data_IF_243002951959
#
_entry.id   IF_243002951959
#
_cell.length_a   1.000
_cell.length_b   1.000
_cell.length_c   1.000
_cell.angle_alpha   90.00
_cell.angle_beta   90.00
_cell.angle_gamma   90.00
#
_symmetry.space_group_name_H-M   'P 1'
#
loop_
_entity.id
_entity.type
_entity.pdbx_description
1 polymer ?
#
# COMPACT_ATOMS: atom_id res chain seq x y z
N UNK A 1 27.37 -12.29 6.11
CA UNK A 1 25.56 -11.99 5.90
C UNK A 1 25.84 -12.24 4.09
N UNK A 2 26.60 -11.34 3.00
CA UNK A 2 26.07 -11.88 1.98
C UNK A 2 26.67 -13.08 1.51
N UNK A 3 27.65 -14.25 1.82
CA UNK A 3 28.33 -15.18 1.77
C UNK A 3 26.34 -16.31 2.41
N UNK A 4 26.21 -16.11 3.30
CA UNK A 4 24.90 -16.78 3.80
C UNK A 4 23.57 -16.61 2.95
N UNK A 5 23.65 -15.18 2.48
CA UNK A 5 22.25 -15.38 1.70
C UNK A 5 22.31 -15.63 0.13
N UNK A 6 23.87 -15.82 -0.34
CA UNK A 6 24.33 -16.21 -1.69
C UNK A 6 24.01 -18.06 -1.61
N UNK A 7 24.39 -18.54 -0.29
CA UNK A 7 24.21 -20.34 0.07
C UNK A 7 22.67 -20.45 0.04
N UNK A 8 22.16 -19.39 0.59
CA UNK A 8 20.16 -19.42 0.21
C UNK A 8 20.07 -19.55 -1.25
N UNK A 9 20.43 -18.56 -2.18
CA UNK A 9 20.46 -18.82 -3.51
C UNK A 9 20.24 -17.40 -4.08
N UNK A 10 20.18 -16.48 -2.99
CA UNK A 10 19.81 -14.94 -3.00
C UNK A 10 21.25 -14.48 -3.87
N UNK A 11 20.49 -13.74 -4.68
CA UNK A 11 21.61 -12.48 -5.69
C UNK A 11 22.00 -11.64 -4.63
N UNK A 12 23.16 -11.46 -4.26
CA UNK A 12 23.93 -10.10 -3.27
C UNK A 12 24.97 -9.30 -4.33
N UNK A 13 24.74 -8.02 -4.11
CA UNK A 13 25.35 -6.90 -4.12
C UNK A 13 25.60 -6.34 -2.76
N UNK A 14 27.22 -6.21 -2.49
CA UNK A 14 27.80 -5.48 -1.28
C UNK A 14 28.45 -4.33 -1.46
N UNK A 15 27.89 -3.38 -0.62
CA UNK A 15 28.68 -2.10 -0.37
C UNK A 15 29.29 -1.59 0.66
N UNK A 16 30.61 -0.89 0.60
CA UNK A 16 31.27 -0.44 1.67
C UNK A 16 31.27 0.82 2.16
N UNK A 17 30.57 1.53 1.41
CA UNK A 17 30.05 3.04 2.02
C UNK A 17 28.45 3.19 1.58
N UNK A 18 27.91 4.38 2.31
CA UNK A 18 26.63 4.91 1.76
C UNK A 18 26.87 5.36 -0.02
N UNK A 19 27.85 6.17 0.14
CA UNK A 19 28.07 6.32 -1.56
C UNK A 19 27.93 5.30 -2.77
N UNK A 20 28.89 4.01 -2.55
CA UNK A 20 28.63 3.29 -3.22
C UNK A 20 27.22 2.19 -3.14
N UNK A 21 26.38 2.08 -2.27
CA UNK A 21 24.97 1.69 -2.17
C UNK A 21 24.24 2.64 -2.45
N UNK A 22 24.19 3.82 -2.83
CA UNK A 22 23.10 4.50 -3.82
C UNK A 22 23.48 4.23 -5.08
N UNK A 23 25.16 4.18 -5.13
CA UNK A 23 25.32 4.17 -7.09
C UNK A 23 24.77 2.54 -7.37
N UNK A 24 24.78 1.31 -6.68
CA UNK A 24 24.55 0.51 -6.97
C UNK A 24 23.11 0.89 -7.06
N UNK A 25 21.98 0.86 -5.96
CA UNK A 25 20.48 1.16 -5.81
C UNK A 25 20.21 1.52 -6.99
N UNK A 26 21.36 2.53 -7.48
CA UNK A 26 20.49 3.73 -8.98
C UNK A 26 20.85 2.67 -9.95
N UNK A 27 21.76 1.62 -9.88
CA UNK A 27 22.39 0.88 -11.03
C UNK A 27 21.13 -0.32 -11.53
N UNK A 28 20.35 -0.70 -9.87
CA UNK A 28 19.84 -2.04 -10.48
C UNK A 28 19.19 -1.87 -9.02
N UNK A 29 17.72 -1.37 -8.21
CA UNK A 29 16.99 -1.14 -7.23
C UNK A 29 16.91 -2.94 -6.89
N UNK A 30 17.79 -3.56 -5.71
CA UNK A 30 17.13 -4.56 -4.65
C UNK A 30 15.70 -4.84 -4.65
N UNK A 31 15.63 -6.07 -4.54
CA UNK A 31 14.54 -6.62 -4.24
C UNK A 31 13.94 -6.38 -2.40
N UNK A 32 15.30 -6.23 -1.67
CA UNK A 32 15.71 -5.88 -0.34
C UNK A 32 16.38 -5.41 0.18
N UNK A 33 16.77 -4.21 0.68
CA UNK A 33 18.48 -3.92 1.42
C UNK A 33 18.33 -4.26 2.83
N UNK A 34 19.66 -4.61 3.20
CA UNK A 34 19.99 -4.68 4.42
C UNK A 34 21.09 -3.35 4.77
N UNK A 35 20.94 -2.76 5.89
CA UNK A 35 21.83 -1.60 6.02
C UNK A 35 22.73 -1.67 7.64
N UNK A 36 23.83 -1.74 7.71
CA UNK A 36 24.20 -1.64 9.32
C UNK A 36 24.33 -0.11 9.48
N UNK A 37 23.81 0.17 10.75
CA UNK A 37 23.57 1.75 11.48
C UNK A 37 24.83 2.15 11.44
N UNK A 38 26.17 1.78 11.92
CA UNK A 38 27.46 2.17 12.12
C UNK A 38 27.47 1.68 11.12
N UNK A 39 27.89 2.58 9.75
CA UNK A 39 28.76 2.71 8.76
C UNK A 39 29.85 3.20 9.18
N UNK A 40 31.48 2.90 9.31
CA UNK A 40 32.31 3.45 9.74
C UNK A 40 33.49 4.20 7.97
N UNK A 41 33.60 5.34 8.20
CA UNK A 41 34.12 5.70 7.09
C UNK A 41 33.29 6.06 5.91
N UNK A 42 32.17 6.62 6.16
CA UNK A 42 30.85 6.25 5.57
C UNK A 42 30.27 8.06 5.68
N UNK A 43 30.22 9.11 4.29
CA UNK A 43 29.62 10.23 4.61
C UNK A 43 28.07 10.73 5.23
N UNK A 44 27.58 9.72 5.44
CA UNK A 44 26.28 9.33 5.48
C UNK A 44 25.77 7.69 6.37
N UNK A 45 25.66 8.16 7.76
CA UNK A 45 25.19 7.17 8.90
C UNK A 45 23.87 6.17 8.18
N UNK A 46 23.52 4.61 8.84
CA UNK A 46 22.49 4.16 7.87
C UNK A 46 21.56 4.59 8.24
N UNK A 47 20.85 5.34 9.27
CA UNK A 47 19.87 6.10 9.42
C UNK A 47 18.98 6.82 8.62
N UNK A 48 20.37 7.94 7.73
CA UNK A 48 20.08 8.59 6.87
C UNK A 48 19.99 8.25 5.62
N UNK A 49 21.01 7.16 5.21
CA UNK A 49 20.62 5.85 3.92
C UNK A 49 19.32 5.58 4.10
N UNK A 50 18.72 4.74 5.19
CA UNK A 50 17.30 4.49 5.53
C UNK A 50 16.58 5.70 4.62
N UNK A 51 16.40 6.83 5.19
CA UNK A 51 15.59 8.00 4.87
C UNK A 51 15.83 7.98 3.41
N UNK A 52 16.86 8.50 2.84
CA UNK A 52 17.32 8.14 1.14
C UNK A 52 16.39 7.18 0.47
N UNK A 53 17.10 5.73 0.95
CA UNK A 53 16.18 4.68 0.00
C UNK A 53 15.17 5.05 -0.08
N UNK A 54 14.20 5.20 1.24
CA UNK A 54 12.91 5.24 1.51
C UNK A 54 11.98 6.29 0.80
N UNK A 55 12.75 7.77 0.39
CA UNK A 55 12.85 9.15 -0.39
C UNK A 55 12.53 8.63 -1.75
N UNK A 56 13.56 7.53 -2.51
CA UNK A 56 13.49 7.73 -3.40
C UNK A 56 13.13 5.51 -3.85
N UNK A 57 13.16 4.47 -3.02
CA UNK A 57 12.59 3.44 -3.59
C UNK A 57 11.44 3.12 -2.46
N UNK A 58 10.53 4.00 -2.06
CA UNK A 58 9.65 3.47 -1.12
C UNK A 58 9.37 1.61 -1.14
N UNK A 59 9.22 1.26 -1.97
CA UNK A 59 8.66 -0.29 -1.91
C UNK A 59 9.47 -1.43 -1.97
N UNK A 60 11.49 -0.76 -1.96
CA UNK A 60 12.29 -1.36 -1.59
C UNK A 60 12.23 -1.98 0.37
N UNK A 61 11.73 -2.85 0.81
CA UNK A 61 11.95 -3.46 2.35
C UNK A 61 13.04 -3.28 2.42
N UNK A 62 13.58 -2.29 3.82
CA UNK A 62 15.27 -2.32 4.12
C UNK A 62 15.13 -2.77 5.77
N UNK A 63 15.82 -3.87 6.02
CA UNK A 63 16.17 -4.29 7.21
C UNK A 63 17.86 -3.76 7.77
N UNK A 64 17.28 -3.00 9.13
CA UNK A 64 18.20 -2.11 9.60
C UNK A 64 18.89 -3.37 10.16
N UNK A 65 20.43 -3.13 10.57
CA UNK A 65 21.31 -4.67 11.51
C UNK A 65 22.44 -3.56 12.14
N UNK A 66 22.56 -3.50 13.31
CA UNK A 66 23.40 -3.09 14.65
C UNK A 66 24.05 -3.84 15.43
N UNK A 67 25.18 -3.27 16.07
CA UNK A 67 26.20 -3.76 16.71
C UNK A 67 25.83 -3.23 18.42
N UNK A 68 25.06 -2.19 18.31
CA UNK A 68 25.22 -1.11 19.81
C UNK A 68 23.91 -0.53 19.12
N UNK A 69 22.99 -1.12 19.13
CA UNK A 69 21.49 -0.97 18.60
C UNK A 69 20.63 -0.88 20.08
N UNK A 70 20.39 0.60 20.84
CA UNK A 70 19.64 0.71 21.73
C UNK A 70 17.91 0.41 21.43
N UNK A 71 16.90 0.78 22.19
CA UNK A 71 15.64 0.50 21.99
C UNK A 71 15.26 1.89 21.29
N UNK A 72 16.10 3.06 21.56
CA UNK A 72 15.53 4.08 20.50
C UNK A 72 15.90 4.09 19.37
N UNK A 73 17.18 3.67 19.37
CA UNK A 73 17.50 3.36 17.74
C UNK A 73 17.02 2.58 16.43
N UNK A 74 16.63 1.43 17.15
CA UNK A 74 15.39 0.46 16.64
C UNK A 74 14.31 1.34 16.20
N UNK A 75 13.11 1.79 17.59
CA UNK A 75 11.96 2.84 17.43
C UNK A 75 12.44 3.84 16.35
N UNK A 76 13.39 4.38 16.19
CA UNK A 76 13.46 5.43 15.23
C UNK A 76 13.79 4.79 13.80
N UNK A 77 14.63 3.78 13.53
CA UNK A 77 14.44 2.73 12.52
C UNK A 77 13.42 2.21 11.62
N UNK A 78 12.59 2.16 12.53
CA UNK A 78 10.86 1.48 12.23
C UNK A 78 10.51 3.11 12.04
N UNK A 79 10.15 4.18 12.47
CA UNK A 79 9.77 5.30 12.31
C UNK A 79 10.20 5.97 11.15
N UNK A 80 11.11 5.75 10.48
CA UNK A 80 11.74 6.13 9.48
C UNK A 80 11.42 5.55 8.12
N UNK A 81 10.72 3.91 8.30
CA UNK A 81 10.21 3.46 7.20
C UNK A 81 10.93 1.53 7.50
N UNK A 82 11.66 1.60 8.20
CA UNK A 82 12.56 0.01 7.97
C UNK A 82 11.22 -0.86 8.38
N UNK A 83 11.75 -2.04 7.50
CA UNK A 83 10.65 -2.95 7.65
C UNK A 83 11.25 -3.61 9.04
N UNK A 84 12.59 -4.27 9.64
CA UNK A 84 12.66 -4.65 10.92
C UNK A 84 14.06 -4.44 11.03
N UNK A 85 14.03 -4.44 11.97
CA UNK A 85 15.57 -4.50 12.89
C UNK A 85 15.91 -5.62 13.84
N UNK A 86 17.71 -5.65 13.37
CA UNK A 86 18.30 -6.79 13.83
C UNK A 86 19.69 -6.79 14.54
N UNK A 87 19.39 -6.58 15.97
CA UNK A 87 20.48 -6.42 17.03
C UNK A 87 21.76 -7.73 16.28
N UNK A 88 23.15 -7.26 16.67
CA UNK A 88 24.16 -8.21 16.79
C UNK A 88 24.18 -8.85 18.03
N UNK A 89 24.85 -9.92 17.78
CA UNK A 89 25.00 -11.16 17.37
C UNK A 89 23.65 -11.75 16.77
N UNK A 90 23.18 -12.14 16.07
CA UNK A 90 22.59 -12.60 15.41
C UNK A 90 22.86 -14.06 14.67
N UNK A 91 21.82 -15.15 15.19
CA UNK A 91 21.90 -16.19 14.56
C UNK A 91 21.40 -15.96 12.62
N UNK A 92 21.79 -17.28 11.99
CA UNK A 92 22.02 -16.95 10.54
C UNK A 92 20.12 -17.09 10.57
N UNK A 93 19.56 -18.23 11.21
CA UNK A 93 18.16 -18.68 10.68
C UNK A 93 17.54 -17.28 11.22
N UNK A 94 17.28 -16.84 12.13
CA UNK A 94 17.33 -15.60 12.17
C UNK A 94 16.98 -14.36 11.07
N UNK A 95 17.96 -14.03 10.60
CA UNK A 95 18.22 -13.25 9.39
C UNK A 95 17.66 -13.68 8.08
N UNK A 96 17.56 -14.97 7.63
CA UNK A 96 16.56 -15.78 6.85
C UNK A 96 15.54 -15.64 7.13
N UNK A 97 14.80 -16.02 7.98
CA UNK A 97 13.54 -15.63 8.08
C UNK A 97 12.96 -14.15 7.79
N UNK A 98 13.74 -13.34 8.35
CA UNK A 98 13.17 -11.77 8.62
C UNK A 98 13.54 -11.60 7.13
N UNK A 99 14.47 -11.62 6.28
CA UNK A 99 14.79 -11.80 4.58
C UNK A 99 13.47 -12.38 4.18
N UNK A 100 13.16 -13.69 4.62
CA UNK A 100 11.83 -14.17 3.82
C UNK A 100 10.70 -13.81 3.90
N UNK A 101 10.11 -12.57 5.10
CA UNK A 101 9.09 -12.22 5.37
C UNK A 101 8.95 -10.68 5.17
N UNK A 102 10.35 -10.38 4.91
CA UNK A 102 10.69 -8.79 4.13
C UNK A 102 10.23 -9.16 2.32
N UNK A 103 10.47 -10.13 2.22
CA UNK A 103 10.10 -10.16 0.53
C UNK A 103 8.50 -10.41 0.59
N UNK A 104 7.92 -11.59 1.14
CA UNK A 104 6.96 -12.02 1.06
C UNK A 104 5.95 -10.87 1.49
N UNK A 105 6.06 -9.88 2.21
CA UNK A 105 5.02 -8.62 2.66
C UNK A 105 5.63 -7.80 1.21
N UNK A 106 6.64 -7.73 0.90
CA UNK A 106 6.09 -6.60 -0.47
C UNK A 106 6.19 -7.00 -1.75
N UNK A 107 6.17 -8.55 -1.72
CA UNK A 107 5.18 -9.46 -2.98
C UNK A 107 3.96 -8.88 -2.48
N UNK A 108 3.03 -9.23 -1.73
CA UNK A 108 1.65 -9.41 -1.47
C UNK A 108 1.59 -7.63 -1.44
N UNK A 109 2.33 -6.55 -1.23
CA UNK A 109 2.10 -4.74 -1.44
C UNK A 109 1.81 -4.73 -2.94
N UNK A 110 2.69 -5.33 -3.25
CA UNK A 110 2.91 -5.19 -5.07
C UNK A 110 1.59 -5.98 -5.88
N UNK A 111 1.41 -6.79 -5.25
CA UNK A 111 0.22 -7.79 -5.80
C UNK A 111 -0.80 -6.81 -5.90
N UNK A 112 -1.47 -6.41 -4.21
CA UNK A 112 -2.35 -5.53 -4.07
C UNK A 112 -2.50 -4.90 -4.87
N UNK A 113 -1.50 -3.61 -4.68
CA UNK A 113 -0.92 -2.30 -5.99
C UNK A 113 -1.38 -2.33 -7.50
N UNK A 114 -1.17 -3.55 -7.81
CA UNK A 114 -1.28 -3.97 -9.19
C UNK A 114 -2.69 -4.35 -9.42
N UNK A 115 -3.07 -5.14 -8.20
CA UNK A 115 -4.78 -5.53 -8.37
C UNK A 115 -5.14 -4.31 -7.93
N UNK A 116 -4.97 -3.61 -7.27
CA UNK A 116 -5.74 -1.83 -7.63
C UNK A 116 -5.88 -1.33 -8.72
N UNK A 117 -4.67 -1.01 -9.32
CA UNK A 117 -4.65 -0.46 -10.12
C UNK A 117 -5.12 -1.09 -11.60
N UNK A 118 -5.41 -2.27 -11.90
CA UNK A 118 -6.19 -3.28 -12.54
C UNK A 118 -7.86 -3.01 -12.54
N UNK A 119 -8.11 -3.08 -11.46
CA UNK A 119 -9.39 -2.41 -10.91
C UNK A 119 -9.49 -0.63 -10.67
N UNK A 120 -8.62 0.05 -10.88
CA UNK A 120 -8.75 1.33 -11.23
C UNK A 120 -8.91 1.45 -12.97
N UNK A 121 -8.34 1.24 -13.95
CA UNK A 121 -7.90 0.88 -15.14
C UNK A 121 -9.56 0.42 -15.80
N UNK A 122 -9.94 -0.45 -15.13
CA UNK A 122 -11.26 -0.72 -15.71
C UNK A 122 -12.64 0.35 -15.14
N UNK A 123 -11.84 1.34 -14.14
CA UNK A 123 -12.88 1.79 -13.98
C UNK A 123 -12.57 3.32 -13.78
N UNK A 124 -12.04 4.14 -14.81
CA UNK A 124 -12.43 5.75 -14.84
C UNK A 124 -13.99 5.54 -15.70
N UNK A 125 -14.75 5.72 -14.77
CA UNK A 125 -16.46 5.25 -14.96
C UNK A 125 -16.87 6.79 -15.58
N UNK A 126 -16.85 6.72 -16.74
CA UNK A 126 -17.10 7.49 -17.72
C UNK A 126 -19.19 6.98 -18.07
N UNK A 127 -19.83 8.49 -18.35
CA UNK A 127 -21.29 7.95 -19.18
C UNK A 127 -21.14 9.00 -20.52
N UNK A 128 -20.59 7.32 -21.29
CA UNK A 128 -20.67 7.87 -22.92
C UNK A 128 -22.03 7.98 -23.47
N UNK A 129 -22.33 9.11 -23.98
CA UNK A 129 -22.84 9.50 -25.25
C UNK A 129 -23.66 10.79 -25.09
N UNK A 130 -24.29 11.05 -26.29
CA UNK A 130 -24.54 12.84 -26.95
C UNK A 130 -25.69 13.31 -26.63
N UNK A 131 -26.74 12.45 -26.29
CA UNK A 131 -28.11 12.79 -26.28
C UNK A 131 -28.73 13.59 -24.82
N UNK A 132 -29.49 14.69 -25.37
CA UNK A 132 -30.14 15.33 -24.00
C UNK A 132 -30.29 14.91 -22.57
N UNK A 133 -30.87 13.62 -22.88
CA UNK A 133 -31.00 12.34 -21.39
C UNK A 133 -29.53 12.60 -20.91
N UNK A 134 -28.56 11.92 -21.92
CA UNK A 134 -27.38 12.02 -21.31
C UNK A 134 -26.60 13.01 -21.04
N UNK A 135 -26.53 14.07 -21.45
CA UNK A 135 -25.64 15.18 -20.97
C UNK A 135 -26.25 15.83 -19.78
N UNK A 136 -28.03 15.30 -19.70
CA UNK A 136 -28.68 16.00 -18.17
C UNK A 136 -28.36 15.17 -17.50
N UNK A 137 -28.31 13.49 -17.28
CA UNK A 137 -27.24 13.08 -16.07
C UNK A 137 -26.15 13.40 -15.73
N UNK A 138 -25.04 13.61 -17.08
CA UNK A 138 -23.68 13.88 -16.79
C UNK A 138 -23.68 15.13 -16.00
N UNK A 139 -24.37 16.22 -16.30
CA UNK A 139 -25.05 17.38 -15.24
C UNK A 139 -25.00 17.49 -14.05
N UNK A 140 -26.04 16.54 -14.01
CA UNK A 140 -26.54 16.05 -12.48
C UNK A 140 -25.33 15.07 -11.67
N UNK A 141 -24.30 14.56 -12.37
CA UNK A 141 -23.65 13.47 -11.48
C UNK A 141 -22.25 15.09 -11.30
N UNK A 142 -21.78 15.75 -12.05
CA UNK A 142 -21.06 16.91 -11.93
C UNK A 142 -21.57 17.87 -10.99
N UNK A 143 -22.61 18.07 -10.39
CA UNK A 143 -23.59 18.84 -9.56
C UNK A 143 -23.76 18.10 -7.88
N UNK A 144 -23.94 16.92 -8.31
CA UNK A 144 -23.83 16.20 -7.04
C UNK A 144 -22.74 15.78 -6.38
N UNK A 145 -21.61 15.09 -7.39
CA UNK A 145 -20.49 14.90 -6.92
C UNK A 145 -19.62 15.31 -5.99
N UNK A 146 -19.61 16.94 -5.80
CA UNK A 146 -19.11 17.54 -4.61
C UNK A 146 -19.63 17.40 -3.61
N UNK A 147 -21.14 17.34 -3.46
CA UNK A 147 -21.74 17.01 -2.17
C UNK A 147 -21.92 16.21 -1.34
N UNK A 148 -21.94 16.43 -0.06
CA UNK A 148 -22.20 15.25 1.00
C UNK A 148 -23.72 14.71 0.85
N UNK A 149 -24.45 15.10 -0.23
CA UNK A 149 -25.66 14.39 -0.44
C UNK A 149 -26.47 12.78 -0.71
N UNK A 150 -26.74 12.39 0.37
CA UNK A 150 -27.30 11.21 -0.17
C UNK A 150 -28.18 11.16 -1.05
N UNK A 151 -27.93 10.02 -2.47
CA UNK A 151 -28.51 10.06 -3.70
C UNK A 151 -29.10 9.04 -4.04
N UNK A 152 -30.63 9.07 -4.49
CA UNK A 152 -31.10 7.98 -5.02
C UNK A 152 -31.09 7.70 -6.72
N UNK A 153 -30.73 6.95 -7.01
CA UNK A 153 -30.94 6.62 -8.68
C UNK A 153 -31.86 5.75 -9.04
N UNK A 154 -32.57 5.93 -9.42
CA UNK A 154 -33.38 5.02 -10.03
C UNK A 154 -33.65 4.64 -11.53
N UNK A 155 -33.96 3.52 -12.35
CA UNK A 155 -34.15 3.29 -13.47
C UNK A 155 -34.77 1.65 -13.88
N UNK A 156 -34.57 1.36 -14.83
CA UNK A 156 -34.69 -0.25 -15.17
C UNK A 156 -33.88 -1.04 -15.04
N UNK A 157 -33.90 -2.01 -15.23
CA UNK A 157 -32.39 -3.31 -15.31
C UNK A 157 -31.69 -3.06 -16.20
N UNK A 158 -30.45 -2.61 -16.49
CA UNK A 158 -29.37 -2.47 -17.01
C UNK A 158 -29.44 -1.25 -17.31
N UNK A 159 -29.96 -0.26 -16.86
CA UNK A 159 -29.69 1.49 -17.59
C UNK A 159 -28.35 2.04 -16.97
N UNK A 160 -27.43 1.27 -16.35
CA UNK A 160 -26.26 2.14 -15.94
C UNK A 160 -26.68 2.83 -14.34
N UNK A 161 -27.40 2.60 -13.69
CA UNK A 161 -27.40 3.00 -12.37
C UNK A 161 -26.19 3.00 -11.56
N UNK A 162 -25.38 1.76 -12.02
CA UNK A 162 -24.01 1.55 -10.82
C UNK A 162 -22.97 2.39 -11.54
N UNK A 163 -23.21 2.67 -12.61
CA UNK A 163 -22.24 3.43 -13.09
C UNK A 163 -22.40 4.84 -13.03
N UNK A 164 -23.86 5.33 -12.81
CA UNK A 164 -23.91 6.87 -12.61
C UNK A 164 -23.47 7.02 -10.84
N UNK A 165 -23.50 5.98 -9.97
CA UNK A 165 -23.24 5.75 -8.79
C UNK A 165 -21.73 6.17 -8.71
N UNK A 166 -21.29 5.29 -9.58
CA UNK A 166 -19.60 5.31 -9.52
C UNK A 166 -18.66 6.66 -10.06
N UNK A 167 -19.80 7.59 -11.27
CA UNK A 167 -19.18 8.56 -11.95
C UNK A 167 -19.31 9.39 -10.28
N UNK A 168 -20.52 9.45 -9.64
CA UNK A 168 -20.40 10.14 -8.40
C UNK A 168 -19.69 10.11 -7.21
N UNK A 169 -19.23 8.89 -7.33
CA UNK A 169 -17.86 8.57 -6.11
C UNK A 169 -16.51 9.17 -6.62
N UNK A 170 -16.46 8.76 -8.13
CA UNK A 170 -14.97 9.00 -8.93
C UNK A 170 -15.00 10.64 -8.84
N UNK A 171 -16.02 11.48 -8.80
CA UNK A 171 -15.77 12.95 -9.55
C UNK A 171 -16.54 13.59 -7.79
N UNK A 172 -16.47 12.71 -6.53
CA UNK A 172 -16.54 13.49 -5.10
C UNK A 172 -14.99 13.48 -4.58
N UNK A 173 -15.13 14.03 -3.40
CA UNK A 173 -14.06 14.14 -2.64
C UNK A 173 -13.66 12.67 -2.16
N UNK A 174 -14.40 11.84 -2.01
CA UNK A 174 -14.14 10.65 -1.68
C UNK A 174 -13.36 9.48 -2.46
N UNK A 175 -13.22 9.81 -3.71
CA UNK A 175 -12.90 9.55 -4.90
C UNK A 175 -11.52 8.33 -4.58
N UNK A 176 -10.91 8.59 -3.33
CA UNK A 176 -9.79 7.94 -3.19
C UNK A 176 -10.13 6.59 -1.50
N UNK A 177 -11.28 7.41 -1.41
CA UNK A 177 -12.10 6.05 -0.41
C UNK A 177 -12.27 4.54 -1.66
N UNK A 178 -12.76 3.20 -0.76
CA UNK A 178 -13.72 2.42 -1.42
C UNK A 178 -15.17 2.66 -1.69
N UNK A 179 -15.20 2.46 -2.81
CA UNK A 179 -16.29 2.11 -3.38
C UNK A 179 -17.20 1.11 -3.03
N UNK A 180 -18.00 0.65 -2.18
CA UNK A 180 -18.56 -0.45 -1.81
C UNK A 180 -20.06 -0.37 -2.03
N UNK A 181 -20.29 -1.83 -2.84
CA UNK A 181 -21.53 -2.33 -3.19
C UNK A 181 -21.95 -3.28 -2.44
N UNK A 182 -23.33 -3.09 -1.62
CA UNK A 182 -23.94 -3.94 -0.74
C UNK A 182 -25.15 -4.05 -1.41
N UNK A 183 -25.70 -5.39 -1.75
CA UNK A 183 -26.62 -5.96 -2.52
C UNK A 183 -27.37 -6.21 -1.46
N UNK A 184 -28.85 -5.38 -0.82
CA UNK A 184 -29.49 -5.83 -0.65
C UNK A 184 -30.89 -6.94 -0.61
N UNK A 185 -30.83 -7.80 -1.51
CA UNK A 185 -31.25 -8.86 -1.41
C UNK A 185 -30.34 -9.90 -1.77
N UNK A 186 -28.95 -10.16 -1.69
CA UNK A 186 -28.98 -10.98 -0.71
C UNK A 186 -28.07 -10.72 0.52
N UNK A 187 -28.49 -9.72 1.25
CA UNK A 187 -28.41 -9.64 3.02
C UNK A 187 -29.80 -10.16 3.72
N UNK A 188 -29.68 -11.16 4.19
CA UNK A 188 -30.62 -11.87 4.97
C UNK A 188 -30.76 -11.08 6.39
N UNK A 189 -31.91 -10.75 6.42
CA UNK A 189 -32.53 -9.38 7.42
C UNK A 189 -31.91 -9.88 8.71
N UNK A 190 -31.43 -10.77 9.42
CA UNK A 190 -30.98 -11.04 10.61
C UNK A 190 -29.13 -10.94 10.76
N UNK A 191 -28.72 -10.52 9.29
CA UNK A 191 -26.84 -10.39 8.66
C UNK A 191 -26.58 -9.09 8.46
N UNK A 192 -28.16 -8.09 7.90
CA UNK A 192 -27.93 -6.89 7.16
C UNK A 192 -27.08 -5.80 8.41
N UNK A 193 -27.75 -5.72 9.34
CA UNK A 193 -26.76 -4.77 10.40
C UNK A 193 -25.47 -4.82 10.85
N UNK A 194 -25.10 -6.51 10.99
CA UNK A 194 -23.72 -6.94 11.32
C UNK A 194 -23.16 -6.45 9.94
N UNK A 195 -23.53 -6.74 8.91
CA UNK A 195 -22.76 -6.33 7.61
C UNK A 195 -22.53 -5.15 7.15
N UNK A 196 -23.20 -4.07 7.42
CA UNK A 196 -23.71 -2.65 6.65
C UNK A 196 -22.78 -1.89 8.21
N UNK A 197 -23.47 -2.37 9.48
CA UNK A 197 -22.52 -1.56 11.00
C UNK A 197 -21.89 -1.98 11.09
N UNK A 198 -20.84 -3.45 11.40
CA UNK A 198 -20.10 -3.84 11.83
C UNK A 198 -20.79 -4.97 13.12
N UNK A 199 -19.98 -5.75 14.05
CA UNK A 199 -20.60 -6.25 14.84
C UNK A 199 -20.01 -5.61 16.56
N UNK A 200 -20.31 -4.96 17.44
CA UNK A 200 -19.82 -4.20 18.62
C UNK A 200 -18.91 -5.52 19.29
N UNK A 201 -17.68 -5.05 18.95
CA UNK A 201 -16.37 -5.65 19.63
C UNK A 201 -15.45 -5.62 18.68
N UNK A 202 -15.45 -5.98 17.14
CA UNK A 202 -14.54 -6.67 16.71
C UNK A 202 -14.16 -5.07 15.47
N UNK A 203 -12.98 -4.59 16.05
CA UNK A 203 -12.65 -3.54 15.24
C UNK A 203 -12.26 -3.76 13.59
N UNK A 204 -13.52 -3.92 12.68
CA UNK A 204 -13.23 -4.11 11.46
C UNK A 204 -12.88 -3.12 10.54
N UNK A 205 -11.42 -2.85 10.22
CA UNK A 205 -11.48 -1.80 9.26
C UNK A 205 -11.86 -1.55 8.22
N UNK A 206 -13.57 -2.14 7.70
CA UNK A 206 -14.48 -1.86 7.18
C UNK A 206 -15.58 -1.04 7.53
N UNK A 207 -15.73 -0.11 8.47
CA UNK A 207 -17.33 0.81 8.42
C UNK A 207 -17.26 1.09 7.53
N UNK A 208 -18.77 0.81 6.51
CA UNK A 208 -19.39 1.65 5.67
C UNK A 208 -20.07 2.80 6.40
N UNK A 209 -19.33 3.81 6.46
CA UNK A 209 -19.73 5.17 6.67
C UNK A 209 -20.73 5.60 5.42
N UNK A 210 -21.78 5.74 6.00
CA UNK A 210 -22.82 6.15 5.37
C UNK A 210 -23.10 7.80 5.24
#
# INVERSE_FOLDING_TARGET
IGATLRDEGFTTMEAASAMEARDLLAAKPPGLAILDIWMRDSDMDGLELLEWVKSVYPEVPVLMISGHGTVETAVQAIRNGAYDFIEKPFKEDRLLLMVQRAFEASRLERENAELRARVSEESDPSIIGVSTQIKAVRTAVERIAPTASRVLISGPNGSGKELAARCIHHQSDRRDSRFIVANCARLGAERADVELFGSDGVATSQRIVG
#
